data_IF_166949680422
#
_entry.id   IF_166949680422
#
_cell.length_a   1.000
_cell.length_b   1.000
_cell.length_c   1.000
_cell.angle_alpha   90.00
_cell.angle_beta   90.00
_cell.angle_gamma   90.00
#
_symmetry.space_group_name_H-M   'P 1'
#
loop_
_entity.id
_entity.type
_entity.pdbx_description
1 polymer ?
#
# COMPACT_ATOMS: atom_id res chain seq x y z
N UNK A 1 13.20 -32.37 -56.79
CA UNK A 1 14.47 -33.21 -55.95
C UNK A 1 14.56 -31.51 -55.84
N UNK A 2 14.64 -30.98 -54.63
CA UNK A 2 15.84 -29.40 -54.23
C UNK A 2 15.10 -29.81 -52.87
N UNK A 3 16.27 -30.35 -51.99
CA UNK A 3 16.35 -29.98 -50.63
C UNK A 3 16.94 -28.76 -49.71
N UNK A 4 16.49 -27.96 -49.08
CA UNK A 4 16.55 -27.05 -48.59
C UNK A 4 17.43 -27.51 -47.18
N UNK A 5 18.16 -27.94 -46.95
CA UNK A 5 19.24 -28.05 -45.74
C UNK A 5 19.57 -26.44 -44.85
N UNK A 6 18.29 -26.08 -43.88
CA UNK A 6 18.57 -25.11 -42.64
C UNK A 6 19.80 -25.75 -41.92
N UNK A 7 20.93 -24.98 -42.38
CA UNK A 7 21.94 -25.07 -40.84
C UNK A 7 21.29 -24.28 -39.67
N UNK A 8 21.40 -24.74 -38.11
CA UNK A 8 20.93 -24.60 -36.99
C UNK A 8 22.19 -24.02 -36.12
N UNK A 9 22.28 -22.66 -36.09
CA UNK A 9 23.58 -22.76 -35.81
C UNK A 9 23.78 -23.14 -34.49
N UNK A 10 25.60 -23.63 -34.17
CA UNK A 10 26.34 -24.32 -33.22
C UNK A 10 25.67 -23.35 -31.83
N UNK A 11 25.69 -24.40 -30.65
CA UNK A 11 25.39 -23.60 -29.15
C UNK A 11 26.20 -22.76 -29.03
N UNK A 12 27.41 -22.29 -29.28
CA UNK A 12 28.23 -21.59 -29.60
C UNK A 12 28.19 -20.03 -29.41
N UNK A 13 27.12 -20.33 -31.18
CA UNK A 13 27.08 -18.65 -31.39
C UNK A 13 25.64 -18.18 -30.99
N UNK A 14 24.88 -19.32 -30.71
CA UNK A 14 23.75 -19.23 -29.91
C UNK A 14 24.02 -18.13 -28.08
N UNK A 15 25.07 -18.51 -27.87
CA UNK A 15 25.32 -17.91 -25.98
C UNK A 15 26.33 -16.75 -26.94
N UNK A 16 26.87 -16.52 -27.85
CA UNK A 16 27.16 -14.91 -28.27
C UNK A 16 26.41 -14.10 -28.62
N UNK A 17 25.37 -14.25 -29.11
CA UNK A 17 24.05 -13.88 -29.80
C UNK A 17 23.21 -13.44 -27.99
N UNK A 18 23.37 -14.21 -27.48
CA UNK A 18 22.67 -13.97 -25.93
C UNK A 18 23.01 -13.09 -24.90
N UNK A 19 24.87 -13.15 -25.07
CA UNK A 19 25.28 -12.19 -24.21
C UNK A 19 25.17 -10.41 -25.08
N UNK A 20 25.28 -10.59 -26.21
CA UNK A 20 25.24 -9.25 -27.03
C UNK A 20 23.72 -8.40 -26.62
N UNK A 21 23.16 -9.98 -26.64
CA UNK A 21 21.34 -8.85 -26.58
C UNK A 21 21.26 -8.19 -25.42
N UNK A 22 21.72 -9.02 -24.16
CA UNK A 22 22.00 -8.54 -22.71
C UNK A 22 22.61 -7.52 -22.20
N UNK A 23 24.16 -6.87 -23.28
CA UNK A 23 24.80 -5.73 -23.53
C UNK A 23 24.21 -4.73 -23.91
N UNK A 24 23.39 -4.65 -25.03
CA UNK A 24 22.06 -3.89 -25.59
C UNK A 24 21.46 -2.99 -24.69
N UNK A 25 20.56 -4.16 -23.89
CA UNK A 25 19.17 -4.05 -22.94
C UNK A 25 19.92 -3.24 -21.91
N UNK A 26 21.20 -3.60 -21.18
CA UNK A 26 21.65 -2.50 -20.52
C UNK A 26 22.17 -1.46 -20.69
N UNK A 27 22.95 -1.16 -21.57
CA UNK A 27 22.96 0.36 -22.35
C UNK A 27 21.45 0.57 -22.74
N UNK A 28 20.51 0.27 -23.10
CA UNK A 28 19.18 0.81 -23.32
C UNK A 28 18.66 1.48 -21.44
N UNK A 29 18.86 0.70 -20.65
CA UNK A 29 18.59 1.42 -19.37
C UNK A 29 19.44 2.52 -18.97
N UNK A 30 20.66 2.30 -19.47
CA UNK A 30 21.56 3.80 -18.93
C UNK A 30 20.99 4.64 -19.97
N UNK A 31 20.94 4.68 -21.09
CA UNK A 31 20.43 6.10 -21.91
C UNK A 31 19.27 6.01 -21.71
N UNK A 32 18.51 5.29 -21.03
CA UNK A 32 17.04 5.74 -20.54
C UNK A 32 16.62 6.51 -19.48
N UNK A 33 17.94 6.02 -18.37
CA UNK A 33 18.17 6.93 -17.38
C UNK A 33 19.17 8.25 -17.68
N UNK A 34 19.75 8.76 -18.62
CA UNK A 34 20.74 9.44 -19.21
C UNK A 34 19.40 10.98 -19.91
N UNK A 35 18.98 9.78 -20.94
CA UNK A 35 18.12 10.71 -21.94
C UNK A 35 16.69 11.54 -21.05
N UNK A 36 16.80 11.74 -19.86
CA UNK A 36 15.32 12.33 -19.23
C UNK A 36 15.76 13.65 -19.43
N UNK A 37 14.31 14.22 -19.96
CA UNK A 37 14.26 15.42 -20.04
C UNK A 37 14.00 16.08 -18.51
N UNK A 38 14.32 17.10 -18.51
CA UNK A 38 14.60 17.99 -17.13
C UNK A 38 12.82 18.11 -16.49
N UNK A 39 12.15 17.66 -15.76
CA UNK A 39 10.82 18.02 -15.23
C UNK A 39 11.35 19.16 -14.46
N UNK A 40 11.22 20.43 -14.45
CA UNK A 40 10.59 21.49 -13.53
C UNK A 40 9.21 21.51 -13.09
N UNK A 41 8.84 21.38 -12.26
CA UNK A 41 7.44 21.37 -11.95
C UNK A 41 6.67 22.55 -12.94
N UNK A 42 7.50 23.39 -13.49
CA UNK A 42 6.96 24.91 -14.21
C UNK A 42 6.79 24.28 -15.62
N UNK A 43 7.12 22.97 -16.44
CA UNK A 43 6.93 22.42 -17.51
C UNK A 43 5.29 21.58 -17.73
N UNK A 44 4.94 21.38 -16.46
CA UNK A 44 3.62 21.00 -16.60
C UNK A 44 2.81 22.15 -16.66
N UNK A 45 2.91 23.19 -16.61
CA UNK A 45 2.21 24.56 -16.51
C UNK A 45 2.84 25.47 -17.56
N UNK A 46 4.37 24.88 -18.43
CA UNK A 46 4.79 25.61 -19.40
C UNK A 46 5.29 24.89 -21.06
N UNK A 47 4.80 25.25 -21.99
CA UNK A 47 5.35 25.10 -23.00
C UNK A 47 6.32 25.29 -23.83
N UNK A 48 7.10 24.61 -24.36
CA UNK A 48 8.06 24.82 -25.35
C UNK A 48 7.47 26.05 -26.48
N UNK A 49 8.61 27.02 -26.72
CA UNK A 49 8.23 27.84 -27.52
C UNK A 49 9.64 28.13 -28.65
N UNK A 50 9.61 28.98 -29.54
CA UNK A 50 10.65 28.80 -30.65
C UNK A 50 11.37 29.73 -30.25
N UNK A 51 12.70 29.52 -29.67
CA UNK A 51 13.54 30.24 -29.71
C UNK A 51 13.94 31.29 -30.68
N UNK A 52 14.33 32.30 -30.39
CA UNK A 52 15.26 33.41 -31.53
C UNK A 52 16.41 32.98 -31.88
N UNK A 53 16.94 32.25 -31.13
CA UNK A 53 18.24 32.12 -30.79
C UNK A 53 17.99 29.61 -31.22
N UNK A 54 18.77 28.99 -32.28
CA UNK A 54 18.94 27.95 -32.86
C UNK A 54 19.53 26.90 -31.79
N UNK A 55 18.99 26.05 -31.03
CA UNK A 55 18.97 25.47 -29.72
C UNK A 55 19.08 25.95 -28.17
N UNK A 56 17.98 26.67 -28.21
CA UNK A 56 17.86 27.27 -27.30
C UNK A 56 16.16 27.03 -27.02
N UNK A 57 16.40 25.81 -26.00
CA UNK A 57 14.38 25.77 -25.78
C UNK A 57 13.85 26.55 -24.76
N UNK A 58 13.08 27.78 -25.14
CA UNK A 58 12.56 28.76 -24.45
C UNK A 58 10.97 28.39 -23.87
N UNK A 59 11.02 28.40 -22.34
CA UNK A 59 9.72 27.89 -22.25
C UNK A 59 8.82 28.91 -21.48
N UNK A 60 7.57 28.92 -21.88
CA UNK A 60 6.70 30.00 -21.40
C UNK A 60 5.59 29.31 -21.06
N UNK A 61 4.67 29.83 -19.99
CA UNK A 61 3.34 29.61 -19.44
C UNK A 61 2.61 28.66 -20.53
N UNK A 62 2.18 27.60 -20.83
CA UNK A 62 0.76 26.91 -21.22
C UNK A 62 -0.13 27.70 -21.06
N UNK A 63 -0.77 28.56 -20.12
CA UNK A 63 -2.10 29.68 -19.87
C UNK A 63 -2.04 30.65 -20.87
N UNK A 64 -0.75 31.17 -20.84
CA UNK A 64 -0.57 32.56 -20.52
C UNK A 64 0.21 32.85 -21.84
N UNK A 65 1.57 32.12 -22.58
CA UNK A 65 2.44 32.14 -23.57
C UNK A 65 3.33 33.17 -23.14
N UNK A 66 3.59 33.20 -21.57
CA UNK A 66 4.50 34.01 -21.12
C UNK A 66 5.51 34.15 -20.65
N UNK A 67 7.04 34.07 -21.01
CA UNK A 67 8.35 33.76 -20.39
C UNK A 67 8.22 33.68 -18.57
N UNK A 68 7.70 35.09 -18.13
CA UNK A 68 7.77 35.28 -16.70
C UNK A 68 6.20 35.96 -16.66
N UNK A 69 5.25 34.48 -16.24
CA UNK A 69 3.87 34.59 -16.03
C UNK A 69 3.37 34.95 -14.77
N UNK A 70 3.44 36.09 -14.33
CA UNK A 70 3.17 36.97 -12.71
C UNK A 70 2.10 35.90 -12.12
N UNK A 71 1.15 35.77 -13.18
CA UNK A 71 -0.18 35.18 -12.50
C UNK A 71 -0.24 33.88 -12.52
N UNK A 72 0.72 33.06 -13.57
CA UNK A 72 1.10 31.10 -13.37
C UNK A 72 1.75 31.13 -12.39
N UNK A 73 3.20 31.73 -12.53
CA UNK A 73 4.51 31.42 -11.65
C UNK A 73 4.87 32.65 -11.15
N UNK A 74 4.52 32.14 -10.15
CA UNK A 74 5.98 33.10 -8.83
C UNK A 74 6.63 32.37 -8.65
N UNK A 75 7.71 32.75 -9.60
CA UNK A 75 8.38 31.85 -9.30
C UNK A 75 9.79 31.98 -8.50
N UNK A 76 9.72 33.06 -7.19
CA UNK A 76 10.08 33.80 -6.06
C UNK A 76 9.21 32.47 -5.47
N UNK A 77 8.27 32.49 -5.36
CA UNK A 77 7.31 31.64 -4.57
C UNK A 77 7.63 30.67 -4.12
N UNK A 78 7.80 29.84 -5.98
CA UNK A 78 7.92 28.18 -5.33
C UNK A 78 9.39 27.96 -5.55
N UNK A 79 10.57 28.92 -5.58
CA UNK A 79 11.90 29.08 -5.07
C UNK A 79 12.07 28.71 -3.89
N UNK A 80 11.19 29.89 -3.19
CA UNK A 80 11.16 29.89 -1.45
C UNK A 80 10.94 29.04 -0.97
N UNK A 81 9.50 28.14 -1.57
CA UNK A 81 9.10 27.08 -1.27
C UNK A 81 9.75 25.77 -1.19
N UNK A 82 10.44 25.82 -2.31
CA UNK A 82 11.72 24.75 -2.31
C UNK A 82 12.59 24.70 -1.27
N UNK A 83 13.09 25.99 -1.39
CA UNK A 83 14.10 26.40 -0.11
C UNK A 83 13.88 25.72 0.78
N UNK A 84 12.34 26.51 1.56
CA UNK A 84 12.17 26.33 2.73
C UNK A 84 11.81 24.42 2.80
N UNK A 85 11.92 23.43 2.00
CA UNK A 85 11.42 22.16 1.73
C UNK A 85 13.09 21.83 2.25
N UNK A 86 13.75 22.46 1.31
CA UNK A 86 15.47 21.95 1.23
C UNK A 86 16.12 22.18 3.06
N UNK A 87 15.41 23.18 3.19
CA UNK A 87 16.19 23.44 4.95
C UNK A 87 15.08 22.65 6.05
N UNK A 88 14.03 22.71 5.89
CA UNK A 88 13.20 21.61 6.54
C UNK A 88 13.64 20.28 6.65
N UNK A 89 13.79 19.50 5.49
CA UNK A 89 14.16 18.44 5.10
C UNK A 89 15.72 18.10 5.98
N UNK A 90 16.66 19.17 5.63
CA UNK A 90 18.40 18.98 6.34
C UNK A 90 18.24 19.16 7.99
N UNK A 91 17.46 19.73 8.16
CA UNK A 91 16.88 20.42 9.99
C UNK A 91 15.90 18.89 10.62
N UNK A 92 15.17 18.46 9.69
CA UNK A 92 14.80 17.21 10.16
C UNK A 92 15.93 16.29 10.38
N UNK A 93 16.50 15.83 11.41
CA UNK A 93 17.05 14.76 12.04
C UNK A 93 16.53 13.65 11.31
N UNK A 94 15.17 13.22 10.89
CA UNK A 94 14.89 12.41 10.54
C UNK A 94 15.25 11.38 8.97
N UNK A 95 16.09 10.23 9.12
CA UNK A 95 16.08 9.54 7.88
C UNK A 95 15.02 9.60 6.81
N UNK A 96 15.14 10.00 6.23
CA UNK A 96 14.24 9.31 5.06
C UNK A 96 14.35 10.47 3.54
N UNK A 97 13.97 9.53 2.24
CA UNK A 97 13.66 10.67 1.01
C UNK A 97 12.11 11.69 1.30
N UNK A 98 12.49 12.92 0.83
CA UNK A 98 11.79 14.05 0.80
C UNK A 98 10.28 13.48 -0.51
N UNK A 99 8.87 12.91 0.38
CA UNK A 99 8.39 12.79 -0.24
C UNK A 99 6.61 13.55 0.19
N UNK A 100 6.89 14.30 -0.64
CA UNK A 100 5.13 15.03 -0.87
C UNK A 100 4.16 14.38 -1.19
N UNK A 101 3.64 14.09 -0.24
CA UNK A 101 1.69 13.19 -0.57
C UNK A 101 0.70 14.33 -0.13
N UNK A 102 0.13 14.72 -1.12
CA UNK A 102 -1.18 15.75 -0.92
C UNK A 102 -2.72 14.93 -0.17
N UNK A 103 -2.87 16.09 -0.04
CA UNK A 103 -4.27 15.38 0.69
C UNK A 103 -5.29 14.32 0.19
N UNK A 104 -5.17 15.18 -0.88
CA UNK A 104 -5.83 14.18 -2.25
C UNK A 104 -5.40 13.15 -2.79
N UNK A 105 -3.81 12.63 -2.85
CA UNK A 105 -3.11 11.48 -2.62
C UNK A 105 -3.34 10.51 -1.77
N UNK A 106 -3.04 10.95 -0.38
CA UNK A 106 -3.68 10.40 0.71
C UNK A 106 -5.24 10.00 0.64
N UNK A 107 -5.82 10.61 0.33
CA UNK A 107 -7.08 10.10 0.38
C UNK A 107 -7.31 8.82 -1.05
N UNK A 108 -6.82 9.00 -2.10
CA UNK A 108 -6.93 8.09 -3.58
C UNK A 108 -6.04 6.95 -2.29
N UNK A 109 -4.64 7.01 -2.14
CA UNK A 109 -4.28 5.97 -1.29
C UNK A 109 -5.22 5.01 -0.38
N UNK A 110 -5.78 5.40 0.38
CA UNK A 110 -6.35 5.09 1.51
C UNK A 110 -7.87 4.60 1.41
N UNK A 111 -8.28 4.79 -0.18
CA UNK A 111 -9.62 4.35 -0.94
C UNK A 111 -8.37 3.42 -1.62
N UNK A 112 -7.31 3.07 -2.09
CA UNK A 112 -6.70 1.86 -2.85
C UNK A 112 -6.26 0.69 -1.52
N UNK A 113 -6.54 1.76 -0.81
CA UNK A 113 -6.32 -0.18 0.53
C UNK A 113 -7.73 -0.34 1.31
N UNK A 114 -8.42 0.15 0.98
CA UNK A 114 -10.26 0.02 1.16
C UNK A 114 -10.86 0.50 1.68
N UNK A 115 -10.01 1.52 2.28
CA UNK A 115 -10.89 2.49 3.27
C UNK A 115 -11.58 3.88 2.08
N UNK A 116 -12.04 3.49 2.46
CA UNK A 116 -13.78 4.76 1.84
C UNK A 116 -13.93 6.28 1.94
N UNK A 117 -12.97 6.90 1.57
CA UNK A 117 -13.12 8.27 2.37
C UNK A 117 -13.91 8.86 0.98
N UNK A 118 -14.62 10.14 1.32
CA UNK A 118 -14.62 11.33 0.13
C UNK A 118 -13.81 12.03 -0.10
N UNK A 119 -13.30 11.89 -1.21
CA UNK A 119 -12.54 13.09 -2.07
C UNK A 119 -12.47 14.66 -1.32
N UNK A 120 -13.90 15.16 -0.82
CA UNK A 120 -14.39 16.11 -0.77
C UNK A 120 -14.61 16.46 1.33
N UNK A 121 -14.09 15.41 1.45
CA UNK A 121 -13.83 15.29 2.95
C UNK A 121 -13.66 16.55 3.94
N UNK A 122 -13.85 17.66 4.64
CA UNK A 122 -13.75 17.96 5.67
C UNK A 122 -12.79 17.90 6.74
N UNK A 123 -12.46 16.64 6.77
CA UNK A 123 -11.30 15.97 8.15
C UNK A 123 -10.37 16.91 7.95
N UNK A 124 -9.63 17.52 9.12
CA UNK A 124 -8.57 18.28 9.50
C UNK A 124 -7.11 17.14 8.77
N UNK A 125 -6.12 17.92 7.98
CA UNK A 125 -5.59 17.36 7.23
C UNK A 125 -4.48 16.21 8.36
N UNK A 126 -4.43 16.87 9.50
CA UNK A 126 -3.44 15.43 10.78
C UNK A 126 -4.42 14.53 10.96
N UNK A 127 -5.95 14.39 10.58
CA UNK A 127 -6.19 13.22 11.08
C UNK A 127 -6.36 12.56 9.41
N UNK A 128 -6.54 13.14 8.20
CA UNK A 128 -5.96 12.18 7.29
C UNK A 128 -4.66 11.20 7.14
N UNK A 129 -3.57 12.28 7.96
CA UNK A 129 -2.20 11.98 7.93
C UNK A 129 -2.34 10.97 8.75
N UNK A 130 -2.77 10.86 10.22
CA UNK A 130 -3.41 9.95 10.96
C UNK A 130 -3.56 8.24 10.84
N UNK A 131 -4.89 8.56 10.12
CA UNK A 131 -5.88 7.30 9.04
C UNK A 131 -5.00 6.74 8.05
N UNK A 132 -4.42 7.57 7.16
CA UNK A 132 -2.90 7.16 6.59
C UNK A 132 -2.04 6.60 7.05
N UNK A 133 -1.22 6.93 8.12
CA UNK A 133 -0.03 6.00 8.78
C UNK A 133 -0.79 5.21 9.41
N UNK A 134 -1.51 5.00 10.65
CA UNK A 134 -2.20 3.89 10.56
C UNK A 134 -2.78 2.58 10.10
N UNK A 135 -3.33 3.27 8.40
CA UNK A 135 -3.69 2.01 7.17
C UNK A 135 -2.39 1.32 6.48
N UNK A 136 -1.41 2.28 6.67
CA UNK A 136 0.04 1.97 6.50
C UNK A 136 0.71 0.68 7.26
N UNK A 137 0.49 0.86 8.33
CA UNK A 137 0.61 -0.13 9.84
C UNK A 137 -0.31 -1.44 9.83
N UNK A 138 -1.73 -0.83 9.58
CA UNK A 138 -2.47 -2.37 9.39
C UNK A 138 -2.13 -2.99 8.02
N UNK A 139 -1.94 -2.49 6.94
CA UNK A 139 -1.60 -3.28 5.57
C UNK A 139 -0.24 -4.39 5.95
N UNK A 140 1.02 -3.73 6.68
CA UNK A 140 1.86 -3.95 6.84
C UNK A 140 2.15 -5.76 8.35
N UNK A 141 0.82 -5.30 8.77
CA UNK A 141 0.43 -5.72 10.30
C UNK A 141 1.76 -5.82 11.08
N UNK A 142 1.76 -4.03 10.67
CA UNK A 142 3.46 -3.47 11.64
C UNK A 142 3.18 -4.21 13.57
N UNK A 143 1.94 -3.47 13.97
CA UNK A 143 1.83 -4.26 15.42
C UNK A 143 1.84 -5.68 15.60
N UNK A 144 1.99 -6.34 15.24
CA UNK A 144 1.90 -8.03 15.18
C UNK A 144 3.40 -8.78 14.63
N UNK A 145 4.01 -8.54 13.70
CA UNK A 145 4.52 -8.93 13.43
C UNK A 145 6.22 -8.31 13.89
N UNK A 146 5.83 -6.83 14.54
CA UNK A 146 7.30 -6.41 15.12
C UNK A 146 6.87 -5.85 16.91
N UNK A 147 7.12 -6.42 17.91
CA UNK A 147 6.76 -6.83 19.18
C UNK A 147 7.38 -4.95 19.99
N UNK A 148 8.22 -4.62 19.45
CA UNK A 148 8.49 -3.67 20.28
C UNK A 148 9.92 -2.46 19.29
N UNK A 149 9.66 -1.50 20.01
CA UNK A 149 10.74 -0.28 18.94
C UNK A 149 11.31 0.60 20.06
N UNK A 150 12.87 0.99 19.01
CA UNK A 150 13.09 0.20 17.85
C UNK A 150 13.67 -0.46 17.68
N UNK A 151 13.38 -0.95 16.05
CA UNK A 151 13.23 -2.54 15.59
C UNK A 151 15.05 -2.75 14.99
N UNK A 152 15.16 -3.59 15.96
CA UNK A 152 16.50 -4.08 15.31
C UNK A 152 17.04 -5.51 14.74
N UNK A 153 17.36 -5.67 13.68
CA UNK A 153 16.61 -6.43 12.51
C UNK A 153 18.30 -7.38 12.94
N UNK A 154 19.50 -6.78 14.26
CA UNK A 154 20.35 -8.05 13.49
C UNK A 154 20.26 -8.97 14.84
N UNK A 155 19.96 -8.79 15.95
CA UNK A 155 18.81 -10.00 16.23
C UNK A 155 18.05 -11.64 15.65
N UNK A 156 17.83 -10.92 14.78
CA UNK A 156 16.48 -12.11 14.39
C UNK A 156 17.66 -12.98 13.43
N UNK A 157 17.03 -13.87 13.02
CA UNK A 157 17.64 -15.37 12.23
C UNK A 157 17.76 -14.51 10.74
N UNK A 158 18.49 -15.00 9.42
CA UNK A 158 18.51 -15.30 8.54
C UNK A 158 17.49 -15.74 7.60
N UNK A 159 16.96 -15.19 6.58
CA UNK A 159 16.18 -15.78 6.15
C UNK A 159 17.06 -16.85 5.08
N UNK A 160 16.65 -18.23 5.16
CA UNK A 160 17.04 -18.97 4.10
C UNK A 160 15.98 -20.76 4.01
N UNK A 161 16.19 -21.34 3.26
CA UNK A 161 15.55 -22.26 3.00
C UNK A 161 15.85 -23.30 3.73
N UNK A 162 16.80 -23.49 4.76
CA UNK A 162 17.03 -24.30 5.91
C UNK A 162 16.18 -23.44 7.50
N UNK A 163 16.29 -21.80 7.50
CA UNK A 163 15.01 -21.26 8.60
C UNK A 163 13.60 -20.76 7.97
N UNK A 164 13.70 -21.23 7.16
CA UNK A 164 12.06 -21.53 6.66
C UNK A 164 11.91 -22.63 5.42
N UNK A 165 10.76 -22.71 5.55
CA UNK A 165 10.04 -24.11 4.75
C UNK A 165 9.18 -23.06 3.41
N UNK A 166 9.17 -22.14 3.94
CA UNK A 166 8.12 -21.28 2.72
C UNK A 166 8.98 -20.38 1.74
N UNK A 167 8.54 -19.83 0.53
CA UNK A 167 9.69 -19.22 -0.35
C UNK A 167 9.17 -17.86 0.07
N UNK A 168 10.25 -17.13 -0.05
CA UNK A 168 9.79 -15.63 -0.07
C UNK A 168 8.67 -14.88 -0.82
N UNK A 169 8.35 -15.27 -1.72
CA UNK A 169 7.48 -15.03 -2.69
C UNK A 169 6.47 -15.46 -2.05
N UNK A 170 5.93 -16.70 -1.89
CA UNK A 170 4.69 -17.16 -0.90
C UNK A 170 4.13 -16.69 0.33
N UNK A 171 5.31 -16.32 0.78
CA UNK A 171 4.95 -15.03 1.82
C UNK A 171 4.97 -13.63 1.69
N UNK A 172 5.31 -13.26 0.72
CA UNK A 172 4.83 -11.85 -0.09
C UNK A 172 3.54 -11.99 -0.15
N UNK A 173 3.09 -13.18 -1.53
CA UNK A 173 1.74 -13.63 -1.77
C UNK A 173 0.22 -13.33 -0.64
N UNK A 174 -0.20 -12.15 0.16
CA UNK A 174 -0.74 -11.85 1.03
C UNK A 174 -2.22 -12.01 0.21
N UNK A 175 -3.01 -12.63 -0.02
CA UNK A 175 -4.53 -12.33 -0.47
C UNK A 175 -5.61 -12.10 0.26
N UNK A 176 -6.36 -11.88 0.02
CA UNK A 176 -8.28 -12.18 0.60
C UNK A 176 -8.47 -12.96 0.17
N UNK A 177 -9.79 -13.93 0.50
CA UNK A 177 -10.40 -14.89 -0.25
C UNK A 177 -11.32 -14.34 -1.39
N UNK A 178 -11.87 -12.64 -1.49
CA UNK A 178 -12.28 -12.40 -2.16
C UNK A 178 -11.41 -12.26 -3.45
N UNK A 179 -10.12 -11.53 -3.27
CA UNK A 179 -9.36 -11.49 -4.15
C UNK A 179 -9.24 -13.09 -5.07
N UNK A 180 -8.78 -14.16 -4.29
CA UNK A 180 -8.59 -15.52 -4.91
C UNK A 180 -10.30 -15.94 -5.30
N UNK A 181 -10.99 -15.64 -5.18
CA UNK A 181 -12.51 -15.96 -5.60
C UNK A 181 -12.44 -15.45 -6.59
N UNK A 182 -12.22 -13.88 -6.82
CA UNK A 182 -12.01 -13.13 -8.16
C UNK A 182 -10.79 -13.65 -9.09
N UNK A 183 -9.56 -14.37 -8.77
CA UNK A 183 -9.03 -14.39 -9.78
C UNK A 183 -9.62 -16.22 -10.27
N UNK A 184 -10.12 -16.56 -9.48
CA UNK A 184 -10.13 -18.15 -9.38
C UNK A 184 -11.84 -18.22 -10.85
N UNK A 185 -12.49 -16.89 -10.38
CA UNK A 185 -13.62 -17.21 -11.10
C UNK A 185 -13.60 -16.75 -13.17
N UNK A 186 -12.21 -16.36 -13.49
CA UNK A 186 -11.93 -16.37 -14.72
C UNK A 186 -12.00 -14.56 -14.70
N UNK A 187 -13.05 -14.05 -13.95
CA UNK A 187 -12.67 -12.46 -13.92
C UNK A 187 -11.15 -12.31 -13.51
N UNK A 188 -10.62 -11.98 -14.93
CA UNK A 188 -9.83 -10.99 -15.09
C UNK A 188 -10.05 -10.17 -14.60
N UNK A 189 -9.87 -9.91 -12.80
CA UNK A 189 -10.24 -8.44 -11.88
C UNK A 189 -9.29 -7.47 -12.54
N UNK A 190 -9.75 -6.72 -13.62
CA UNK A 190 -8.90 -6.48 -14.76
C UNK A 190 -7.97 -6.17 -14.17
N UNK A 191 -6.73 -6.39 -14.71
CA UNK A 191 -5.36 -5.80 -13.95
C UNK A 191 -5.08 -3.73 -14.29
N UNK A 192 -6.83 -3.03 -15.44
CA UNK A 192 -7.09 -2.22 -15.65
C UNK A 192 -8.16 -1.59 -14.28
N UNK A 193 -8.98 -2.41 -13.64
CA UNK A 193 -9.35 -2.25 -12.31
C UNK A 193 -8.52 -2.52 -10.79
N UNK A 194 -7.97 -2.84 -11.05
CA UNK A 194 -6.31 -2.54 -9.99
C UNK A 194 -5.70 -1.14 -10.30
N UNK A 195 -6.49 -0.25 -10.85
CA UNK A 195 -5.70 1.10 -10.47
C UNK A 195 -5.19 1.60 -9.58
N UNK A 196 -5.34 0.99 -8.01
CA UNK A 196 -4.91 1.41 -7.04
C UNK A 196 -3.42 1.09 -7.08
N UNK A 197 -2.72 2.42 -6.32
CA UNK A 197 -1.40 2.42 -6.58
C UNK A 197 -0.75 1.65 -5.44
N UNK A 198 -2.06 1.38 -4.06
CA UNK A 198 -1.57 -0.11 -3.13
C UNK A 198 -0.82 -1.54 -3.75
N UNK A 199 -2.38 -1.61 -4.59
CA UNK A 199 -1.72 -2.95 -5.54
C UNK A 199 -0.59 -3.24 -6.32
N UNK A 200 -0.39 -2.20 -6.90
CA UNK A 200 1.14 -1.76 -7.80
C UNK A 200 2.02 -2.03 -6.75
N UNK A 201 2.28 -1.03 -5.57
CA UNK A 201 3.11 -1.64 -4.58
C UNK A 201 3.15 -2.93 -4.12
N UNK A 202 1.95 -3.61 -3.76
CA UNK A 202 2.09 -5.38 -3.28
C UNK A 202 2.61 -6.14 -4.45
N UNK A 203 2.75 -5.73 -5.85
CA UNK A 203 3.24 -6.63 -6.88
C UNK A 203 4.46 -6.23 -7.28
N UNK A 204 4.99 -5.29 -6.79
CA UNK A 204 6.60 -4.63 -6.59
C UNK A 204 7.17 -5.39 -5.33
N UNK A 205 6.39 -5.53 -4.68
CA UNK A 205 7.32 -6.24 -3.40
C UNK A 205 7.69 -7.61 -3.35
N UNK A 206 6.00 -8.40 -4.18
CA UNK A 206 6.50 -9.69 -4.73
C UNK A 206 6.98 -10.23 -5.67
N UNK A 207 7.43 -9.34 -6.75
CA UNK A 207 8.21 -9.14 -7.73
C UNK A 207 9.62 -9.22 -7.47
N UNK A 208 9.72 -8.53 -6.50
CA UNK A 208 11.40 -8.16 -5.75
C UNK A 208 11.43 -9.48 -4.97
N UNK A 209 10.70 -10.15 -4.21
CA UNK A 209 10.60 -11.38 -3.28
C UNK A 209 11.14 -12.67 -4.97
N UNK A 210 10.22 -12.52 -5.39
CA UNK A 210 10.07 -13.79 -6.61
C UNK A 210 11.46 -13.95 -6.90
N UNK A 211 12.17 -12.66 -7.19
CA UNK A 211 13.43 -12.61 -7.82
C UNK A 211 14.47 -12.83 -6.84
N UNK A 212 14.14 -12.48 -5.37
CA UNK A 212 15.17 -12.80 -4.16
C UNK A 212 15.22 -14.63 -3.84
N UNK A 213 14.18 -14.74 -4.95
CA UNK A 213 14.07 -16.88 -4.67
C UNK A 213 14.50 -17.58 -5.62
N UNK A 214 14.66 -17.02 -6.64
CA UNK A 214 15.07 -17.61 -7.95
C UNK A 214 16.75 -17.12 -7.99
N UNK A 215 16.96 -16.14 -7.71
CA UNK A 215 18.29 -15.72 -8.31
C UNK A 215 19.21 -14.58 -7.09
N UNK A 216 20.29 -14.62 -6.83
CA UNK A 216 21.20 -14.09 -6.23
C UNK A 216 21.24 -12.25 -6.35
N UNK A 217 20.80 -11.60 -7.77
CA UNK A 217 20.41 -10.13 -7.56
C UNK A 217 19.66 -9.78 -6.17
N UNK A 218 20.40 -8.86 -6.25
CA UNK A 218 19.76 -7.84 -4.63
C UNK A 218 19.48 -6.95 -5.07
N UNK A 219 19.67 -6.41 -6.44
CA UNK A 219 19.56 -4.67 -6.79
C UNK A 219 18.03 -4.27 -7.96
N UNK A 220 17.42 -3.89 -7.29
CA UNK A 220 15.94 -3.29 -8.43
C UNK A 220 16.42 -1.80 -8.67
N UNK A 221 15.49 -1.32 -9.84
CA UNK A 221 15.38 -0.35 -10.74
C UNK A 221 14.22 -0.70 -10.64
N UNK A 222 13.11 0.38 -9.58
CA UNK A 222 11.68 0.33 -10.43
C UNK A 222 11.50 1.87 -10.96
N UNK A 223 11.09 2.00 -12.01
CA UNK A 223 10.80 3.18 -12.83
C UNK A 223 9.49 2.98 -13.79
N UNK A 224 8.80 4.15 -13.80
CA UNK A 224 7.67 4.79 -14.49
C UNK A 224 7.93 4.52 -16.14
N UNK A 225 7.07 4.60 -16.88
CA UNK A 225 6.66 4.62 -18.24
C UNK A 225 7.62 5.64 -19.06
N UNK A 226 7.80 6.69 -18.41
CA UNK A 226 8.32 7.83 -19.37
C UNK A 226 9.69 8.22 -18.32
N UNK A 227 9.88 7.00 -17.77
CA UNK A 227 11.48 7.58 -16.94
C UNK A 227 11.49 8.69 -16.21
N UNK A 228 10.63 9.33 -15.72
CA UNK A 228 10.60 10.71 -14.77
C UNK A 228 10.99 10.34 -13.49
N UNK A 229 10.71 9.32 -12.92
CA UNK A 229 10.92 8.68 -11.66
C UNK A 229 11.48 7.14 -11.14
N UNK A 230 12.67 7.33 -10.40
CA UNK A 230 13.47 5.88 -9.98
C UNK A 230 13.37 6.17 -9.43
N UNK A 231 13.13 4.85 -8.69
CA UNK A 231 13.59 4.08 -6.92
C UNK A 231 14.57 3.06 -7.16
N UNK A 232 15.80 3.50 -6.45
CA UNK A 232 16.97 2.46 -6.44
C UNK A 232 16.90 1.76 -5.21
N UNK A 233 16.78 0.55 -5.57
CA UNK A 233 16.54 -0.37 -4.24
C UNK A 233 17.87 -1.33 -3.90
N UNK A 234 18.82 -1.24 -2.82
CA UNK A 234 19.42 -2.53 -2.86
C UNK A 234 18.91 -3.74 -1.54
N UNK A 235 18.47 -4.48 -1.84
CA UNK A 235 18.31 -5.31 -0.39
C UNK A 235 19.61 -5.51 0.09
N UNK A 236 19.91 -5.73 1.09
CA UNK A 236 20.56 -5.77 2.55
C UNK A 236 20.78 -7.71 2.94
N UNK A 237 19.95 -8.21 2.71
CA UNK A 237 19.42 -9.00 3.43
C UNK A 237 17.74 -9.46 4.04
N UNK A 238 17.61 -10.41 3.78
CA UNK A 238 15.84 -10.83 4.57
C UNK A 238 16.27 -11.36 5.70
N UNK A 239 15.32 -11.36 6.69
CA UNK A 239 15.40 -11.72 8.11
C UNK A 239 14.33 -12.40 8.37
N UNK A 240 13.68 -13.35 9.28
CA UNK A 240 12.80 -14.26 9.62
C UNK A 240 12.07 -13.45 10.98
N UNK A 241 10.95 -12.65 11.04
CA UNK A 241 10.50 -12.37 12.33
C UNK A 241 9.82 -13.73 13.09
N UNK A 242 8.97 -13.30 14.12
CA UNK A 242 7.96 -14.86 14.58
C UNK A 242 6.85 -14.74 13.40
N UNK A 243 6.52 -16.34 14.20
CA UNK A 243 5.75 -16.85 12.38
C UNK A 243 5.90 -16.92 11.52
N UNK A 244 7.20 -17.16 11.16
CA UNK A 244 7.68 -17.17 9.62
C UNK A 244 7.38 -16.24 8.88
N UNK A 245 7.17 -14.70 9.23
CA UNK A 245 7.17 -13.72 8.44
C UNK A 245 8.40 -13.14 8.00
N UNK A 246 8.86 -13.26 6.63
CA UNK A 246 9.86 -12.46 6.46
C UNK A 246 9.88 -10.67 6.39
N UNK A 247 10.84 -10.11 7.16
CA UNK A 247 11.38 -9.11 6.91
C UNK A 247 12.69 -8.91 5.79
N UNK A 248 12.72 -7.56 4.51
CA UNK A 248 13.21 -7.22 3.64
C UNK A 248 14.15 -6.23 4.06
N UNK A 249 15.29 -5.92 4.53
CA UNK A 249 16.17 -5.01 5.00
C UNK A 249 16.51 -4.57 3.61
N UNK A 250 16.63 -3.33 3.39
CA UNK A 250 17.20 -2.58 2.21
C UNK A 250 17.51 -1.37 2.17
N UNK A 251 18.21 -0.67 1.48
CA UNK A 251 18.44 0.47 1.04
C UNK A 251 17.97 1.15 -0.11
N UNK A 252 17.06 2.34 -0.04
CA UNK A 252 16.96 2.60 -0.99
C UNK A 252 17.02 4.15 -1.59
N UNK A 253 17.16 4.84 -2.64
CA UNK A 253 17.49 6.42 -3.49
C UNK A 253 16.37 6.16 -4.19
N UNK A 254 16.05 7.77 -3.95
CA UNK A 254 15.31 8.43 -5.14
C UNK A 254 15.71 9.11 -6.20
N UNK A 255 15.68 8.61 -7.78
CA UNK A 255 16.06 9.29 -8.91
C UNK A 255 15.37 10.08 -9.24
N UNK A 256 15.26 11.32 -8.95
CA UNK A 256 14.26 12.13 -9.41
C UNK A 256 14.57 13.26 -10.74
N UNK A 257 13.90 12.98 -11.63
CA UNK A 257 14.55 14.15 -12.89
C UNK A 257 14.60 15.88 -11.77
N UNK A 258 14.39 16.03 -10.89
CA UNK A 258 15.03 17.17 -10.33
C UNK A 258 16.41 17.01 -9.33
N UNK A 259 16.46 15.39 -8.86
CA UNK A 259 17.68 15.27 -8.54
C UNK A 259 18.87 15.25 -9.31
N UNK A 260 19.97 15.39 -8.76
CA UNK A 260 21.14 15.38 -9.34
C UNK A 260 21.26 13.98 -10.21
N UNK A 261 21.68 13.46 -11.35
CA UNK A 261 21.41 12.40 -11.69
C UNK A 261 22.93 11.65 -11.23
N UNK A 262 24.02 12.34 -10.96
CA UNK A 262 24.95 11.87 -11.08
C UNK A 262 25.00 10.48 -9.89
N UNK A 263 24.65 10.81 -8.38
CA UNK A 263 24.56 9.41 -7.59
C UNK A 263 23.89 8.87 -8.01
N UNK A 264 22.50 8.57 -8.45
CA UNK A 264 21.94 7.79 -8.24
C UNK A 264 22.49 6.78 -9.84
N UNK A 265 23.30 7.28 -11.01
CA UNK A 265 23.61 7.14 -12.21
C UNK A 265 25.40 6.43 -11.69
N UNK A 266 25.48 7.15 -10.97
CA UNK A 266 27.14 6.35 -10.52
C UNK A 266 27.04 4.89 -9.84
N UNK A 267 25.68 5.10 -8.72
CA UNK A 267 24.61 3.43 -8.06
C UNK A 267 24.81 2.78 -9.17
N UNK A 268 23.76 2.52 -10.27
CA UNK A 268 23.66 1.94 -11.11
C UNK A 268 25.10 1.66 -12.31
N UNK A 269 26.00 2.34 -12.89
CA UNK A 269 26.98 1.86 -13.15
C UNK A 269 27.96 1.17 -12.24
N UNK A 270 27.83 1.33 -10.93
CA UNK A 270 28.92 0.25 -10.13
C UNK A 270 28.22 -0.83 -10.15
N UNK A 271 27.29 -1.37 -9.62
CA UNK A 271 26.30 -1.89 -10.11
C UNK A 271 26.44 -2.86 -11.09
N UNK A 272 26.01 -2.50 -12.14
CA UNK A 272 25.89 -2.74 -13.88
C UNK A 272 27.48 -3.28 -13.86
N UNK A 273 28.34 -2.69 -13.20
CA UNK A 273 29.72 -3.30 -13.33
C UNK A 273 30.24 -4.60 -12.78
N UNK A 274 29.44 -4.84 -11.44
CA UNK A 274 30.03 -5.42 -10.64
C UNK A 274 29.26 -7.30 -10.74
N UNK A 275 27.27 -7.01 -11.40
CA UNK A 275 26.65 -7.87 -11.91
C UNK A 275 27.15 -8.51 -13.30
N UNK A 276 28.06 -9.94 -13.18
CA UNK A 276 28.81 -9.96 -14.21
C UNK A 276 28.09 -10.52 -15.35
N UNK A 277 26.63 -10.85 -15.16
CA UNK A 277 25.63 -11.31 -16.65
C UNK A 277 24.66 -11.22 -16.28
N UNK A 278 23.96 -10.99 -15.25
CA UNK A 278 22.60 -11.08 -14.65
C UNK A 278 21.46 -10.09 -14.75
N UNK A 279 21.75 -8.84 -15.65
CA UNK A 279 21.29 -7.62 -15.81
C UNK A 279 20.47 -7.15 -14.67
N UNK A 280 20.04 -5.93 -14.72
CA UNK A 280 19.41 -5.51 -13.53
C UNK A 280 18.01 -5.29 -13.77
N UNK A 281 17.00 -6.03 -12.93
CA UNK A 281 15.58 -6.43 -12.46
C UNK A 281 15.04 -4.83 -12.89
N UNK A 282 14.69 -4.32 -13.68
CA UNK A 282 13.72 -3.01 -13.96
C UNK A 282 11.97 -3.71 -13.78
N UNK A 283 11.50 -2.63 -12.54
CA UNK A 283 9.96 -2.95 -12.21
C UNK A 283 9.56 -1.94 -13.13
N UNK A 284 8.44 -1.95 -13.37
CA UNK A 284 7.58 -0.36 -14.39
C UNK A 284 6.59 -0.21 -13.00
N UNK A 285 6.94 0.83 -12.63
CA UNK A 285 6.08 1.63 -11.56
C UNK A 285 5.30 2.86 -11.78
N UNK A 286 4.26 2.88 -11.53
CA UNK A 286 3.30 4.11 -11.88
C UNK A 286 4.09 5.11 -10.67
N UNK A 287 3.83 6.69 -10.99
CA UNK A 287 4.38 7.53 -9.98
C UNK A 287 3.74 7.69 -8.78
N UNK A 288 2.04 7.17 -8.38
CA UNK A 288 1.68 7.10 -7.76
C UNK A 288 2.09 6.07 -6.82
N UNK A 289 1.95 4.90 -7.18
CA UNK A 289 2.77 3.49 -6.44
C UNK A 289 4.11 4.06 -5.97
N UNK A 290 5.07 4.37 -6.65
CA UNK A 290 6.48 5.21 -6.47
C UNK A 290 6.31 5.82 -4.92
N UNK A 291 5.12 6.90 -5.13
CA UNK A 291 4.82 7.83 -3.96
C UNK A 291 4.90 6.76 -3.02
N UNK A 292 3.43 6.28 -2.92
CA UNK A 292 3.02 5.22 -2.14
C UNK A 292 4.18 4.26 -1.13
N UNK A 293 4.62 3.89 -2.31
CA UNK A 293 6.40 2.91 -1.87
C UNK A 293 7.53 3.56 -1.14
N UNK A 294 7.43 5.24 -1.42
CA UNK A 294 8.43 5.91 -0.43
C UNK A 294 7.76 6.28 0.78
N UNK A 295 6.60 6.65 1.08
CA UNK A 295 6.03 6.57 2.36
C UNK A 295 5.83 5.74 3.11
N UNK A 296 5.87 4.65 2.45
CA UNK A 296 6.11 3.22 3.59
C UNK A 296 7.43 3.19 4.09
N UNK A 297 8.00 3.15 3.38
CA UNK A 297 9.66 3.17 3.36
C UNK A 297 10.02 4.26 4.35
N UNK A 298 9.80 5.21 3.72
CA UNK A 298 10.17 6.74 4.97
C UNK A 298 9.58 5.99 6.68
N UNK A 299 8.54 5.68 6.52
CA UNK A 299 7.85 5.02 7.74
C UNK A 299 8.58 4.01 8.47
N UNK A 300 8.95 3.36 7.54
CA UNK A 300 9.91 2.21 8.64
C UNK A 300 11.29 2.51 8.58
N UNK A 301 11.72 3.73 7.90
CA UNK A 301 12.98 3.78 8.21
C UNK A 301 13.22 4.47 9.23
N UNK A 302 12.08 5.15 9.86
CA UNK A 302 11.76 5.71 11.47
C UNK A 302 11.91 4.74 12.50
N UNK A 303 12.05 3.92 12.15
CA UNK A 303 11.52 2.46 12.78
C UNK A 303 12.56 2.28 13.29
N UNK A 304 13.29 2.13 12.58
CA UNK A 304 14.91 1.23 12.42
C UNK A 304 15.75 1.48 13.85
N UNK A 305 16.57 0.72 14.36
CA UNK A 305 17.38 0.89 15.65
C UNK A 305 18.25 2.01 14.83
N UNK A 306 18.86 2.94 15.59
CA UNK A 306 20.17 3.97 15.05
C UNK A 306 21.12 3.29 15.12
N UNK A 307 21.35 2.29 15.97
CA UNK A 307 22.59 1.06 16.27
C UNK A 307 22.76 0.14 14.68
N UNK A 308 21.36 0.18 13.92
CA UNK A 308 21.81 -1.32 12.81
C UNK A 308 22.15 -0.10 11.64
N UNK A 309 23.61 -0.62 11.48
CA UNK A 309 24.24 0.74 10.17
C UNK A 309 24.93 -0.83 9.51
N UNK A 310 24.41 -1.30 8.34
CA UNK A 310 24.95 -2.29 7.73
C UNK A 310 25.50 -1.90 6.67
N UNK A 311 26.20 -2.42 6.22
CA UNK A 311 27.64 -2.73 4.97
C UNK A 311 26.94 -1.68 4.20
N UNK A 312 27.51 -0.27 3.88
CA UNK A 312 27.33 0.58 2.67
C UNK A 312 28.30 0.88 1.46
N UNK A 313 27.97 0.58 0.26
CA UNK A 313 29.00 0.96 -0.85
C UNK A 313 29.29 2.48 -0.68
N UNK A 314 30.32 2.99 -1.49
CA UNK A 314 30.78 4.67 -1.72
C UNK A 314 29.78 5.43 -2.16
N UNK A 315 28.79 4.32 -3.58
CA UNK A 315 27.69 5.64 -3.81
C UNK A 315 26.33 5.50 -3.35
N UNK A 316 26.16 4.71 -1.85
CA UNK A 316 24.97 4.81 -1.17
C UNK A 316 24.94 5.47 0.26
N UNK A 317 26.06 6.50 0.07
CA UNK A 317 26.06 7.88 1.40
C UNK A 317 24.80 8.28 1.20
N UNK A 318 23.58 8.33 -0.05
CA UNK A 318 22.55 9.45 0.33
C UNK A 318 21.56 8.28 0.51
N UNK A 319 21.53 7.19 0.34
CA UNK A 319 20.76 6.09 0.28
C UNK A 319 20.09 6.04 1.77
N UNK A 320 18.69 6.08 1.94
CA UNK A 320 17.73 5.50 3.19
C UNK A 320 18.48 3.84 3.42
N UNK A 321 17.95 3.87 5.14
CA UNK A 321 18.17 2.39 5.31
C UNK A 321 16.68 2.27 5.88
N UNK A 322 15.84 1.35 5.67
CA UNK A 322 15.06 0.86 5.51
C UNK A 322 14.57 -0.89 5.72
N UNK A 323 13.48 -1.07 5.97
CA UNK A 323 12.89 -2.23 5.24
C UNK A 323 11.40 -2.27 5.02
N UNK A 324 11.22 -3.54 4.12
CA UNK A 324 9.60 -3.84 3.83
C UNK A 324 9.09 -5.49 4.79
N UNK A 325 8.03 -5.17 4.84
CA UNK A 325 7.27 -6.28 5.49
C UNK A 325 5.50 -6.51 3.91
N UNK A 326 5.71 -7.74 3.93
CA UNK A 326 4.68 -8.52 3.14
C UNK A 326 3.46 -7.70 3.43
N UNK A 327 2.88 -7.03 2.37
CA UNK A 327 1.62 -6.34 2.77
C UNK A 327 0.48 -6.97 2.30
N UNK A 328 -0.63 -6.85 3.13
CA UNK A 328 -2.31 -7.87 2.51
C UNK A 328 -3.30 -6.41 2.92
N UNK A 329 -4.27 -6.81 2.17
CA UNK A 329 -5.31 -5.98 1.98
C UNK A 329 -5.76 -5.92 3.65
N UNK A 330 -6.18 -4.30 3.90
CA UNK A 330 -6.63 -4.08 4.97
C UNK A 330 -7.96 -5.28 6.09
N UNK A 331 -8.09 -5.53 7.05
CA UNK A 331 -8.41 -6.70 7.78
C UNK A 331 -9.59 -5.41 8.01
N UNK A 332 -10.74 -6.55 8.30
CA UNK A 332 -12.26 -5.93 8.63
C UNK A 332 -12.48 -5.19 10.04
N UNK A 333 -11.35 -5.62 11.32
CA UNK A 333 -10.90 -4.78 12.13
C UNK A 333 -10.15 -3.50 11.86
N UNK A 334 -9.47 -3.42 10.87
CA UNK A 334 -8.33 -2.49 11.00
C UNK A 334 -9.52 -1.25 10.05
N UNK A 335 -9.98 -1.27 9.37
CA UNK A 335 -11.15 -0.48 8.35
C UNK A 335 -12.02 -0.01 9.50
N UNK A 336 -12.56 -0.93 10.37
CA UNK A 336 -14.03 -0.31 11.71
C UNK A 336 -12.74 0.66 12.52
N UNK A 337 -11.64 0.57 12.61
CA UNK A 337 -11.12 1.62 14.01
C UNK A 337 -10.79 2.36 12.96
N UNK A 338 -10.19 2.64 11.66
CA UNK A 338 -9.89 3.50 10.42
C UNK A 338 -11.12 4.62 10.23
N UNK A 339 -12.34 3.88 10.08
CA UNK A 339 -13.64 4.47 9.99
C UNK A 339 -14.30 4.70 10.94
N UNK A 340 -13.94 4.96 12.28
CA UNK A 340 -14.71 4.95 13.38
C UNK A 340 -14.72 6.45 13.87
N UNK A 341 -15.58 7.56 13.56
CA UNK A 341 -15.29 8.84 13.51
C UNK A 341 -15.92 9.07 14.72
N UNK A 342 -15.32 9.57 15.94
CA UNK A 342 -15.98 10.26 17.24
C UNK A 342 -16.67 11.03 17.28
N UNK A 343 -17.56 11.66 15.91
CA UNK A 343 -17.94 13.09 15.62
C UNK A 343 -18.86 13.03 14.29
N UNK A 344 -18.78 14.25 14.04
CA UNK A 344 -19.28 14.76 12.59
C UNK A 344 -18.54 13.94 11.61
N UNK A 345 -19.59 13.33 10.74
CA UNK A 345 -19.15 12.69 8.98
C UNK A 345 -18.02 13.36 8.48
N UNK A 346 -18.59 15.07 8.35
CA UNK A 346 -18.15 15.73 7.31
C UNK A 346 -16.83 16.23 7.77
N UNK A 347 -16.10 16.47 8.69
CA UNK A 347 -15.31 17.19 9.23
C UNK A 347 -14.43 16.83 10.76
N UNK A 348 -15.14 15.41 10.98
CA UNK A 348 -14.81 14.97 12.37
C UNK A 348 -14.53 15.54 13.96
N UNK A 349 -15.05 16.82 14.33
CA UNK A 349 -15.63 17.64 15.15
C UNK A 349 -16.43 16.61 16.10
N UNK A 350 -16.19 16.98 17.04
CA UNK A 350 -17.45 16.61 18.28
C UNK A 350 -18.98 17.12 17.92
N UNK A 351 -19.76 15.99 17.90
CA UNK A 351 -21.22 16.45 17.13
C UNK A 351 -21.73 16.04 18.24
N UNK A 352 -23.19 16.96 18.38
CA UNK A 352 -24.03 17.05 19.28
C UNK A 352 -25.34 16.09 18.96
N UNK A 353 -25.38 16.31 17.23
CA UNK A 353 -26.98 16.11 16.48
C UNK A 353 -26.75 15.27 15.41
N UNK A 354 -27.59 14.22 15.38
CA UNK A 354 -27.78 13.17 14.45
C UNK A 354 -28.92 13.74 13.75
N UNK A 355 -28.52 12.76 12.19
CA UNK A 355 -29.78 12.90 11.31
C UNK A 355 -30.86 12.52 11.73
N UNK A 356 -31.89 13.82 11.81
CA UNK A 356 -33.55 13.96 12.03
C UNK A 356 -33.76 12.63 11.36
N UNK A 357 -34.07 12.10 10.40
CA UNK A 357 -34.47 11.06 9.36
C UNK A 357 -33.99 9.53 9.62
N UNK A 358 -32.91 9.66 9.41
CA UNK A 358 -32.02 8.17 8.91
C UNK A 358 -31.53 7.72 10.65
N UNK A 359 -30.93 9.11 11.52
CA UNK A 359 -30.67 8.88 12.88
C UNK A 359 -28.70 8.20 12.41
N UNK A 360 -28.76 8.30 11.52
CA UNK A 360 -27.43 6.97 10.84
C UNK A 360 -25.63 7.72 11.37
N UNK A 361 -26.03 9.07 11.02
CA UNK A 361 -25.02 9.62 10.92
C UNK A 361 -25.22 11.12 12.02
N UNK A 362 -23.46 11.34 12.51
CA UNK A 362 -23.58 12.76 13.27
C UNK A 362 -23.02 13.85 12.16
N UNK A 363 -23.73 15.29 13.28
CA UNK A 363 -22.70 16.61 12.34
C UNK A 363 -22.84 17.46 13.07
N UNK A 364 -21.91 18.50 13.28
CA UNK A 364 -21.70 19.22 14.60
C UNK A 364 -22.55 20.81 14.09
N UNK A 365 -23.60 20.53 12.46
CA UNK A 365 -24.22 21.53 12.69
C UNK A 365 -24.92 21.06 11.22
N UNK A 366 -25.82 22.55 11.00
CA UNK A 366 -26.48 22.12 9.75
C UNK A 366 -25.98 22.47 8.39
N UNK A 367 -24.52 23.21 8.44
CA UNK A 367 -23.84 23.22 7.46
C UNK A 367 -22.86 21.84 7.07
N UNK A 368 -22.43 21.43 7.90
CA UNK A 368 -21.68 20.00 7.61
C UNK A 368 -22.92 19.18 6.96
N UNK A 369 -24.34 19.09 7.70
CA UNK A 369 -25.14 18.44 6.88
C UNK A 369 -25.38 18.65 5.43
N UNK A 370 -25.72 19.87 5.05
CA UNK A 370 -25.96 19.96 3.74
C UNK A 370 -24.77 19.97 2.63
N UNK A 371 -23.88 19.96 3.61
CA UNK A 371 -22.38 20.03 2.36
C UNK A 371 -22.33 18.46 2.04
N UNK A 372 -22.59 17.11 3.15
CA UNK A 372 -22.68 16.15 3.17
C UNK A 372 -23.96 15.34 2.14
N UNK A 373 -25.01 15.73 2.45
CA UNK A 373 -26.46 15.89 1.80
C UNK A 373 -26.47 15.51 0.46
N UNK A 374 -25.91 15.84 -0.45
CA UNK A 374 -25.90 15.54 -2.25
C UNK A 374 -25.13 13.26 -1.90
N UNK A 375 -24.58 12.93 -1.07
CA UNK A 375 -23.72 11.81 -0.88
C UNK A 375 -24.83 11.37 0.18
N UNK A 376 -25.17 11.53 1.13
CA UNK A 376 -25.80 11.35 2.29
C UNK A 376 -27.32 11.16 1.36
N UNK A 377 -28.04 11.48 1.29
CA UNK A 377 -29.46 11.54 0.43
C UNK A 377 -30.04 10.25 0.22
N UNK A 378 -29.03 9.88 -0.61
CA UNK A 378 -29.80 8.22 -1.40
C UNK A 378 -29.99 6.98 0.26
N UNK A 379 -28.74 6.90 1.12
CA UNK A 379 -28.67 6.33 2.11
C UNK A 379 -29.49 6.80 2.88
N UNK A 380 -29.89 7.60 3.06
CA UNK A 380 -30.97 8.37 4.30
C UNK A 380 -32.09 8.30 3.89
N UNK A 381 -32.50 8.57 2.56
CA UNK A 381 -34.11 7.53 1.50
C UNK A 381 -34.29 6.22 2.19
N UNK A 382 -33.35 5.48 1.79
CA UNK A 382 -33.57 4.14 2.02
C UNK A 382 -33.58 3.49 3.43
N UNK A 383 -33.39 4.27 4.79
CA UNK A 383 -33.51 4.25 5.79
C UNK A 383 -34.95 4.98 6.45
N UNK A 384 -35.34 5.70 5.52
CA UNK A 384 -36.65 6.67 6.05
C UNK A 384 -37.79 6.04 6.49
N UNK A 385 -38.74 5.71 7.45
CA UNK A 385 -39.35 5.05 8.20
C UNK A 385 -38.96 3.53 8.57
N UNK A 386 -37.82 3.32 8.71
CA UNK A 386 -37.46 2.58 9.10
C UNK A 386 -38.10 2.02 10.38
N UNK A 387 -38.20 1.03 11.14
CA UNK A 387 -38.74 0.61 12.36
C UNK A 387 -37.05 -0.06 13.05
N UNK A 388 -37.15 0.76 13.70
CA UNK A 388 -36.12 0.14 15.07
C UNK A 388 -36.79 -1.18 16.15
N UNK A 389 -35.87 -1.79 15.71
CA UNK A 389 -36.20 -3.13 16.45
C UNK A 389 -35.37 -3.86 17.12
N UNK A 390 -35.37 -3.86 18.42
CA UNK A 390 -34.33 -4.64 19.58
C UNK A 390 -34.56 -6.32 18.95
N UNK A 391 -33.07 -6.87 19.03
CA UNK A 391 -32.99 -7.69 18.60
C UNK A 391 -32.10 -8.60 19.84
N UNK A 392 -32.84 -9.70 20.24
CA UNK A 392 -32.11 -10.06 21.18
C UNK A 392 -30.83 -10.98 20.40
N UNK A 393 -29.57 -11.09 20.67
CA UNK A 393 -28.45 -11.75 20.07
C UNK A 393 -28.35 -13.16 21.03
N UNK A 394 -27.94 -14.15 20.15
CA UNK A 394 -27.59 -15.34 21.04
C UNK A 394 -26.08 -15.60 20.31
N UNK A 395 -25.62 -15.95 21.32
CA UNK A 395 -24.08 -16.40 21.09
C UNK A 395 -24.05 -17.98 20.04
N UNK A 396 -25.40 -19.19 20.15
CA UNK A 396 -25.59 -20.11 19.97
C UNK A 396 -26.77 -19.51 18.93
N UNK A 397 -26.98 -20.51 18.12
CA UNK A 397 -27.85 -20.67 17.17
C UNK A 397 -29.07 -22.16 18.06
N UNK A 398 -30.83 -21.56 18.07
CA UNK A 398 -31.57 -22.63 18.62
C UNK A 398 -31.47 -24.31 18.18
N UNK A 399 -30.94 -24.27 17.04
CA UNK A 399 -30.21 -25.70 16.36
C UNK A 399 -28.97 -26.54 16.85
N UNK A 400 -28.15 -25.42 16.90
CA UNK A 400 -26.69 -25.59 17.82
C UNK A 400 -27.22 -25.99 19.44
N UNK A 401 -27.84 -25.47 19.85
CA UNK A 401 -28.47 -25.79 21.63
C UNK A 401 -28.88 -27.30 21.66
N UNK A 402 -30.12 -27.00 20.53
CA UNK A 402 -30.48 -28.75 20.28
C UNK A 402 -29.78 -29.83 20.24
N UNK A 403 -28.79 -29.64 19.29
CA UNK A 403 -27.88 -30.71 19.01
C UNK A 403 -27.38 -31.14 20.04
N UNK A 404 -26.60 -29.79 20.66
CA UNK A 404 -25.98 -29.96 21.64
C UNK A 404 -26.76 -30.72 22.87
N UNK A 405 -27.34 -30.84 23.07
CA UNK A 405 -28.17 -30.96 23.82
C UNK A 405 -28.51 -32.54 23.95
N UNK A 406 -28.32 -32.84 22.51
CA UNK A 406 -28.71 -34.36 21.93
C UNK A 406 -26.91 -35.25 22.04
N UNK A 407 -25.78 -34.15 22.08
CA UNK A 407 -24.68 -35.06 22.30
C UNK A 407 -24.31 -34.80 21.21
N UNK A 408 -24.39 -34.28 20.13
CA UNK A 408 -23.59 -33.88 19.00
C UNK A 408 -22.64 -32.97 18.87
N UNK A 409 -21.54 -33.54 18.25
CA UNK A 409 -20.55 -32.72 18.37
C UNK A 409 -20.67 -31.57 16.70
N UNK A 410 -20.65 -30.31 17.41
CA UNK A 410 -20.83 -28.95 16.59
C UNK A 410 -19.65 -28.12 15.99
N UNK A 411 -19.80 -28.05 14.34
CA UNK A 411 -18.39 -27.75 13.85
C UNK A 411 -19.20 -26.57 13.05
N UNK A 412 -18.77 -25.54 13.45
CA UNK A 412 -19.19 -24.31 12.11
C UNK A 412 -17.86 -23.52 11.81
N UNK A 413 -18.19 -23.42 10.63
CA UNK A 413 -17.14 -22.87 9.49
C UNK A 413 -17.27 -21.77 9.17
N UNK A 414 -16.71 -20.86 9.43
CA UNK A 414 -16.79 -19.35 8.51
C UNK A 414 -15.32 -18.91 7.76
N UNK A 415 -15.90 -18.79 6.45
CA UNK A 415 -15.19 -18.00 5.68
C UNK A 415 -15.27 -16.58 5.71
N UNK A 416 -14.10 -15.37 6.30
CA UNK A 416 -14.28 -14.21 6.12
C UNK A 416 -13.55 -14.33 4.61
N UNK A 417 -14.68 -13.81 3.63
CA UNK A 417 -14.00 -13.34 2.63
C UNK A 417 -12.95 -12.11 2.62
N UNK A 418 -12.67 -11.26 3.19
CA UNK A 418 -12.05 -10.08 3.50
C UNK A 418 -10.58 -10.22 4.71
N UNK A 419 -10.71 -11.56 5.34
CA UNK A 419 -9.38 -11.39 5.86
C UNK A 419 -8.33 -12.05 5.15
N UNK A 420 -7.37 -11.64 5.65
CA UNK A 420 -5.53 -12.58 5.22
C UNK A 420 -5.82 -14.09 5.99
N UNK A 421 -5.13 -14.83 5.48
CA UNK A 421 -4.81 -15.78 6.23
C UNK A 421 -4.61 -16.00 7.30
N UNK A 422 -3.39 -15.16 7.65
CA UNK A 422 -2.34 -14.83 8.38
C UNK A 422 -3.40 -14.43 9.67
N UNK A 423 -4.03 -13.75 9.90
CA UNK A 423 -5.00 -13.25 10.73
C UNK A 423 -6.27 -14.16 11.51
N UNK A 424 -6.21 -15.22 10.77
CA UNK A 424 -6.59 -16.69 11.25
C UNK A 424 -5.33 -16.83 12.82
N UNK A 425 -5.59 -16.23 13.81
CA UNK A 425 -5.48 -16.84 15.05
C UNK A 425 -6.09 -18.44 15.29
N UNK A 426 -5.57 -19.29 14.97
CA UNK A 426 -5.98 -20.87 15.26
C UNK A 426 -6.71 -20.57 16.54
N UNK A 427 -6.38 -20.23 17.76
CA UNK A 427 -6.99 -20.17 19.09
C UNK A 427 -8.08 -19.32 18.93
N UNK A 428 -8.67 -18.34 17.85
CA UNK A 428 -9.77 -17.58 17.67
C UNK A 428 -10.66 -19.05 17.04
N UNK A 429 -10.33 -19.46 16.43
CA UNK A 429 -11.17 -20.82 15.96
C UNK A 429 -11.67 -21.48 17.72
N UNK A 430 -12.23 -21.08 18.75
CA UNK A 430 -12.35 -21.64 19.82
C UNK A 430 -13.22 -22.77 19.43
N UNK A 431 -12.82 -23.89 19.93
CA UNK A 431 -13.52 -25.03 19.93
C UNK A 431 -14.87 -24.85 21.22
N UNK A 432 -16.33 -24.02 20.85
CA UNK A 432 -17.20 -23.90 21.21
C UNK A 432 -18.02 -24.74 22.19
N UNK A 433 -18.10 -25.42 23.51
CA UNK A 433 -18.86 -26.28 23.54
C UNK A 433 -20.26 -25.59 24.60
N UNK A 434 -21.39 -26.72 24.77
CA UNK A 434 -22.42 -26.58 25.75
C UNK A 434 -21.62 -26.32 27.13
N UNK A 435 -20.40 -26.38 27.24
CA UNK A 435 -19.85 -26.68 28.64
C UNK A 435 -18.52 -25.20 28.87
N UNK A 436 -18.27 -24.50 27.88
CA UNK A 436 -17.76 -23.49 27.69
C UNK A 436 -18.41 -22.90 26.29
N UNK A 437 -19.13 -22.09 26.51
CA UNK A 437 -19.86 -20.91 25.55
C UNK A 437 -18.97 -20.01 25.41
N UNK A 438 -19.01 -19.07 24.07
CA UNK A 438 -18.28 -18.04 24.04
C UNK A 438 -18.83 -16.98 24.88
N UNK A 439 -17.46 -16.00 25.54
CA UNK A 439 -17.78 -15.26 26.69
C UNK A 439 -18.79 -14.30 25.68
N UNK A 440 -19.83 -13.10 26.11
CA UNK A 440 -20.65 -12.31 25.51
C UNK A 440 -19.57 -11.09 25.67
N UNK A 441 -19.51 -10.81 24.21
CA UNK A 441 -18.57 -9.87 23.70
C UNK A 441 -18.95 -8.72 24.58
N UNK A 442 -18.01 -7.98 24.46
CA UNK A 442 -17.99 -6.39 25.13
C UNK A 442 -18.82 -5.46 24.62
N UNK A 443 -19.97 -4.52 25.18
CA UNK A 443 -20.48 -3.32 24.06
C UNK A 443 -18.92 -2.53 23.69
N UNK A 444 -18.13 -2.56 23.22
CA UNK A 444 -16.77 -1.60 22.23
C UNK A 444 -17.77 -0.47 22.08
N UNK A 445 -19.14 -0.88 21.52
CA UNK A 445 -19.60 0.44 20.57
C UNK A 445 -20.12 1.68 21.26
N UNK A 446 -20.93 1.09 22.93
CA UNK A 446 -21.12 1.91 23.55
C UNK A 446 -22.68 2.25 22.84
N UNK A 447 -22.86 3.43 23.00
CA UNK A 447 -24.02 4.28 22.31
C UNK A 447 -24.05 4.38 20.77
N UNK A 448 -22.83 4.13 20.34
CA UNK A 448 -22.35 4.08 18.96
C UNK A 448 -23.14 3.45 17.75
N UNK A 449 -23.58 4.47 16.88
CA UNK A 449 -24.42 3.40 15.82
C UNK A 449 -23.33 2.71 15.03
N UNK A 450 -23.39 1.42 14.69
CA UNK A 450 -22.83 0.68 13.89
C UNK A 450 -23.39 -0.20 12.41
N UNK A 451 -22.51 -0.35 11.68
CA UNK A 451 -22.88 -0.86 10.46
C UNK A 451 -22.54 -2.63 10.71
N UNK A 452 -24.05 -3.24 10.65
CA UNK A 452 -24.11 -4.77 11.15
C UNK A 452 -23.93 -4.95 9.44
N UNK A 453 -23.45 -6.67 9.40
CA UNK A 453 -23.36 -7.31 8.18
C UNK A 453 -24.20 -8.41 8.33
N UNK A 454 -25.77 -9.05 7.63
CA UNK A 454 -26.09 -9.80 7.73
C UNK A 454 -25.98 -11.07 6.50
N UNK A 455 -25.27 -11.87 6.58
CA UNK A 455 -24.76 -13.14 5.96
C UNK A 455 -25.51 -14.38 5.95
N UNK A 456 -26.79 -14.44 4.78
CA UNK A 456 -27.27 -16.01 4.65
C UNK A 456 -26.93 -16.85 4.58
N UNK A 457 -26.44 -17.66 5.37
CA UNK A 457 -26.25 -19.39 4.83
C UNK A 457 -27.21 -20.02 5.55
N UNK A 458 -26.49 -21.27 6.04
CA UNK A 458 -28.33 -22.21 6.89
C UNK A 458 -28.55 -21.30 7.81
N UNK A 459 -27.73 -20.41 8.55
CA UNK A 459 -28.56 -19.54 9.57
C UNK A 459 -28.01 -18.17 8.97
N UNK A 460 -28.62 -17.00 9.60
CA UNK A 460 -28.16 -15.89 9.30
C UNK A 460 -27.29 -15.38 10.21
N UNK A 461 -26.29 -15.26 10.25
CA UNK A 461 -24.69 -14.64 10.61
C UNK A 461 -24.51 -13.03 10.73
N UNK A 462 -24.85 -12.48 11.65
CA UNK A 462 -25.00 -10.97 11.89
C UNK A 462 -23.67 -10.91 12.62
N UNK A 463 -22.75 -9.72 12.26
CA UNK A 463 -21.71 -9.49 12.68
C UNK A 463 -21.11 -7.92 12.35
N UNK A 464 -20.84 -6.97 13.32
CA UNK A 464 -20.13 -5.88 12.95
C UNK A 464 -18.81 -6.00 12.06
N UNK A 465 -18.74 -4.20 11.47
CA UNK A 465 -17.27 -4.22 10.75
C UNK A 465 -16.05 -4.62 11.21
N UNK A 466 -16.08 -4.27 12.81
CA UNK A 466 -14.76 -4.72 13.68
C UNK A 466 -14.71 -6.38 14.06
N UNK A 467 -15.88 -7.58 13.72
CA UNK A 467 -16.09 -8.22 14.23
C UNK A 467 -15.81 -8.15 15.56
N UNK A 468 -16.19 -7.25 16.41
CA UNK A 468 -16.15 -7.30 17.76
C UNK A 468 -17.24 -7.75 18.78
N UNK A 469 -19.02 -8.15 17.39
CA UNK A 469 -19.67 -8.15 17.93
C UNK A 469 -20.04 -9.86 16.21
N UNK A 470 -20.08 -10.62 16.93
CA UNK A 470 -20.65 -12.15 15.94
C UNK A 470 -21.83 -13.09 16.17
N UNK A 471 -22.66 -12.98 16.20
CA UNK A 471 -24.19 -13.70 16.46
C UNK A 471 -24.68 -14.30 15.70
N UNK A 472 -25.48 -15.30 15.63
CA UNK A 472 -26.64 -15.71 14.94
C UNK A 472 -28.08 -15.33 14.99
N UNK A 473 -28.62 -14.81 14.06
CA UNK A 473 -30.16 -15.33 13.77
C UNK A 473 -30.51 -16.47 13.84
N UNK A 474 -30.95 -17.05 14.52
CA UNK A 474 -32.40 -18.59 14.60
C UNK A 474 -33.44 -17.90 13.67
N UNK A 475 -33.77 -18.52 13.29
CA UNK A 475 -35.34 -18.63 12.91
C UNK A 475 -35.84 -19.59 14.15
N UNK A 476 -36.80 -18.66 14.88
CA UNK A 476 -37.47 -19.20 15.77
C UNK A 476 -38.63 -20.15 15.04
#
# INVERSE_FOLDING_TARGET
>A
MDQLTATFPTYTEAQFMVMNFSVVIEQIGLMRLQQRPPISYVLDKAVESKSSRPGDSVFECRAHHKMECSSCFNWGKIAVEALKREIKAKNSSKPGVLVDVSKEEKLKFLSSMGLELTLSTRLPDETIDKKFRSAIDAVQWFSKAIESLPFDPSSLPLWSKESSPSRLFDSFKKGSVAEILAYAAGKQVCVDSYEGSFMGVRQTAMSMAKTLDNTEIRIFVLQDKACSYAICVRVVEVRRLPNDIPVVILLYGRGARNAPPQETLAWVQENLSTARSTGMPQIVSTPEEQKLLLAILNMNARRLSPDYAPKRKRTESNFTLSFLLPMGPLGQTDIGKLTQHTGCVACGTKSSSKCAQCLSVEYCGPECQKFHWKEHKPMCISLKGGTWVDIRFSTMPVEARLAAALGQKLSFSFVNNMASNLSRDPSQIGHFSNDNPPPLPSNIHGNNLFLIKMQKGNSIMIYDRTRSIQVYLCRI
#
